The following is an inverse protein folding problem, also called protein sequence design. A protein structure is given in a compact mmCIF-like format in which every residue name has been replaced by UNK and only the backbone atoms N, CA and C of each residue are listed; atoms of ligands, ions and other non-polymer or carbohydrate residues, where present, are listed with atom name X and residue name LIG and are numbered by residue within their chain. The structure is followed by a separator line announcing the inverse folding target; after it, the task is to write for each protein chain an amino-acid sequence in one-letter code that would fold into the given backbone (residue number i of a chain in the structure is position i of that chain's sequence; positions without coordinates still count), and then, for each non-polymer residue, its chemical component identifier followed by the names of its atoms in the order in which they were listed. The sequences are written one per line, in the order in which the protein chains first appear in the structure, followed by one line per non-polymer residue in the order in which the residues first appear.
data_IF_866024401679
#
_entry.id   IF_866024401679
#
_cell.length_a   1.000
_cell.length_b   1.000
_cell.length_c   1.000
_cell.angle_alpha   90.00
_cell.angle_beta   90.00
_cell.angle_gamma   90.00
#
_symmetry.space_group_name_H-M   'P 1'
#
loop_
_entity.id
_entity.type
_entity.pdbx_description
1 polymer ?
#
# COMPACT_ATOMS: atom_id res chain seq x y z
N UNK A 1 -1.25 9.63 5.31
CA UNK A 1 -0.14 10.01 4.42
C UNK A 1 0.16 9.21 3.76
N UNK A 2 0.25 9.34 2.02
CA UNK A 2 0.33 8.60 0.94
C UNK A 2 1.83 8.53 0.71
N UNK A 3 3.05 7.57 0.16
CA UNK A 3 3.71 7.61 -0.29
C UNK A 3 3.98 7.03 -1.38
N UNK A 4 4.70 7.19 -2.44
CA UNK A 4 5.02 5.78 -3.33
C UNK A 4 6.20 5.61 -3.69
N UNK A 5 6.86 4.20 -3.22
CA UNK A 5 8.40 4.32 -4.14
C UNK A 5 8.81 3.60 -5.27
N UNK A 6 8.76 4.69 -6.24
CA UNK A 6 9.41 4.05 -7.72
C UNK A 6 10.64 3.84 -7.84
N UNK A 7 11.36 2.62 -8.33
CA UNK A 7 12.22 1.89 -8.88
C UNK A 7 12.66 0.59 -9.46
N UNK A 8 13.69 0.66 -10.12
CA UNK A 8 13.74 -0.42 -10.69
C UNK A 8 13.90 -2.00 -10.19
N UNK A 9 14.05 -3.39 -10.61
CA UNK A 9 14.00 -4.19 -9.85
C UNK A 9 15.34 -4.61 -9.37
N UNK A 10 15.36 -5.18 -7.74
CA UNK A 10 16.50 -5.16 -6.85
C UNK A 10 16.98 -4.03 -6.44
N UNK A 11 16.41 -2.50 -6.65
CA UNK A 11 16.55 -0.85 -5.85
C UNK A 11 16.18 -1.21 -4.51
N UNK A 12 16.07 -2.21 -3.51
CA UNK A 12 15.66 -2.24 -2.45
C UNK A 12 14.82 -1.05 -1.70
N UNK A 13 13.59 -1.25 -3.02
CA UNK A 13 11.97 -1.17 -2.55
C UNK A 13 11.64 -1.62 -0.94
N UNK A 14 11.04 -2.36 -1.35
CA UNK A 14 10.98 -3.70 -0.10
C UNK A 14 11.63 -3.59 1.19
N UNK A 15 13.44 -3.59 1.27
CA UNK A 15 13.74 -2.96 2.12
C UNK A 15 13.15 -1.67 2.91
N UNK A 16 13.40 -0.70 2.11
CA UNK A 16 12.72 0.46 2.87
C UNK A 16 11.52 0.20 3.47
N UNK A 17 10.33 -0.02 2.71
CA UNK A 17 9.48 -0.44 3.41
C UNK A 17 9.31 -1.25 4.11
N UNK A 18 10.25 -2.42 4.67
CA UNK A 18 10.19 -2.90 5.80
C UNK A 18 10.93 -2.32 6.88
N UNK A 19 11.86 -1.56 6.48
CA UNK A 19 12.71 -0.72 7.45
C UNK A 19 11.36 0.66 8.35
N UNK A 20 10.78 1.20 7.64
CA UNK A 20 9.55 1.93 7.77
C UNK A 20 8.71 1.06 8.54
N UNK A 21 8.32 0.18 8.48
CA UNK A 21 7.70 -0.63 8.84
C UNK A 21 7.97 -0.90 10.57
N UNK A 22 9.30 -1.76 10.77
CA UNK A 22 10.04 -1.53 12.03
C UNK A 22 10.44 -0.22 12.66
N UNK A 23 9.79 0.61 12.37
CA UNK A 23 10.01 2.29 12.85
C UNK A 23 8.91 3.13 13.76
N UNK A 24 7.73 2.15 13.13
CA UNK A 24 6.43 2.82 13.46
C UNK A 24 5.93 1.87 14.16
N UNK A 25 4.96 2.21 15.46
CA UNK A 25 4.90 1.24 16.75
C UNK A 25 3.35 0.88 16.55
N UNK A 26 2.75 1.39 15.59
CA UNK A 26 1.17 1.01 15.36
C UNK A 26 0.73 -0.02 14.04
N UNK A 27 -0.12 -0.54 14.82
CA UNK A 27 -0.92 -2.20 13.66
C UNK A 27 0.24 -1.65 12.10
N UNK A 28 0.55 -2.82 11.91
CA UNK A 28 1.25 -2.82 10.42
C UNK A 28 0.80 -3.40 9.47
N UNK A 29 -0.42 -3.64 8.69
CA UNK A 29 -0.43 -4.00 7.53
C UNK A 29 0.09 -3.83 6.64
N UNK A 30 0.11 -4.81 6.15
CA UNK A 30 1.28 -5.69 4.88
C UNK A 30 0.92 -7.12 3.79
N UNK A 31 1.04 -6.87 2.80
CA UNK A 31 0.77 -7.83 1.71
C UNK A 31 1.71 -8.68 1.96
N UNK A 32 2.80 -8.40 2.29
CA UNK A 32 3.75 -9.79 2.51
C UNK A 32 4.13 -10.35 3.89
N UNK A 33 4.77 -11.23 4.29
CA UNK A 33 5.07 -11.24 5.58
C UNK A 33 6.36 -10.55 6.72
N UNK A 34 6.12 -10.23 7.53
CA UNK A 34 6.86 -9.09 8.27
C UNK A 34 7.20 -9.91 9.82
N UNK A 35 8.17 -10.27 10.11
CA UNK A 35 8.65 -10.45 11.80
C UNK A 35 8.60 -9.73 12.59
N UNK A 36 7.35 -8.90 13.11
CA UNK A 36 7.06 -8.10 13.87
C UNK A 36 5.57 -8.64 14.96
N UNK A 37 5.47 -7.92 15.84
CA UNK A 37 4.32 -8.63 16.66
C UNK A 37 3.70 -7.50 16.78
N UNK A 38 3.52 -6.69 15.89
CA UNK A 38 2.14 -5.64 15.14
C UNK A 38 2.26 -5.75 13.92
N UNK A 39 2.26 -7.38 13.09
CA UNK A 39 1.88 -7.55 11.92
C UNK A 39 0.77 -8.21 11.55
N UNK A 40 0.20 -7.21 11.03
CA UNK A 40 -1.38 -7.57 10.65
C UNK A 40 -1.18 -7.98 9.17
N UNK A 41 -1.83 -9.31 8.63
CA UNK A 41 -1.26 -9.70 7.58
C UNK A 41 -3.17 -9.09 6.59
N UNK A 42 -2.89 -8.38 4.91
CA UNK A 42 -3.48 -7.58 4.24
C UNK A 42 -3.57 -8.03 3.35
N UNK A 43 -4.95 -8.50 3.13
CA UNK A 43 -5.25 -9.19 1.34
C UNK A 43 -6.32 -8.03 0.75
N UNK A 44 -6.35 -8.42 -0.75
CA UNK A 44 -6.99 -7.41 -1.41
C UNK A 44 -8.35 -7.14 -1.05
N UNK A 45 -9.12 -8.46 -0.17
CA UNK A 45 -10.26 -7.65 0.24
C UNK A 45 -10.39 -6.88 1.28
N UNK A 46 -9.70 -6.96 2.07
CA UNK A 46 -9.37 -6.20 3.72
C UNK A 46 -9.35 -4.28 2.85
N UNK A 47 -8.71 -4.42 1.70
CA UNK A 47 -8.28 -2.94 1.05
C UNK A 47 -9.82 -2.68 0.50
N UNK A 48 -10.40 -3.28 0.17
CA UNK A 48 -11.76 -3.10 -0.36
C UNK A 48 -12.96 -3.07 0.70
N UNK A 49 -12.46 -2.83 1.96
CA UNK A 49 -13.23 -2.68 3.09
C UNK A 49 -12.67 -2.26 4.35
N UNK A 50 -12.14 -1.02 4.04
CA UNK A 50 -11.47 -0.33 4.87
C UNK A 50 -11.87 0.02 6.37
N UNK A 51 -13.03 -0.11 6.42
CA UNK A 51 -14.25 0.20 7.26
C UNK A 51 -13.65 -0.45 8.71
N UNK A 52 -13.13 -1.76 8.51
CA UNK A 52 -12.58 -2.35 9.47
C UNK A 52 -11.45 -2.71 9.82
N UNK A 53 -10.55 -2.24 9.45
CA UNK A 53 -9.14 -2.01 9.26
C UNK A 53 -8.90 -0.69 10.88
N UNK A 54 -8.44 -1.01 12.05
CA UNK A 54 -8.01 -0.34 13.24
C UNK A 54 -6.93 0.63 12.86
N UNK A 55 -6.83 1.81 13.29
CA UNK A 55 -5.76 2.80 12.81
C UNK A 55 -3.99 1.87 13.14
N UNK A 56 -3.55 2.27 11.90
CA UNK A 56 -2.26 1.87 11.14
C UNK A 56 -1.60 2.32 9.98
N UNK A 57 -0.57 2.02 9.87
CA UNK A 57 0.22 1.90 8.51
C UNK A 57 0.00 0.55 7.38
N UNK A 58 0.04 0.74 6.35
CA UNK A 58 -0.16 0.05 5.21
C UNK A 58 1.03 0.30 4.71
N UNK A 59 1.63 -0.78 4.17
CA UNK A 59 2.88 -1.16 3.45
C UNK A 59 2.36 -2.50 2.21
N UNK A 60 2.47 -1.59 1.18
CA UNK A 60 2.14 -2.47 -0.12
C UNK A 60 3.49 -3.08 -1.14
N UNK A 61 3.72 -3.97 -1.10
CA UNK A 61 4.78 -4.45 -2.26
C UNK A 61 4.26 -4.73 -3.62
N UNK A 62 4.79 -4.83 -4.84
CA UNK A 62 4.09 -4.85 -5.84
C UNK A 62 2.82 -4.40 -5.90
N UNK A 63 2.46 -3.47 -5.80
CA UNK A 63 1.03 -2.66 -5.21
C UNK A 63 -0.02 -2.92 -6.26
N UNK A 64 1.22 -2.40 -7.92
CA UNK A 64 0.55 -3.01 -8.97
C UNK A 64 -0.38 -3.74 -9.47
N UNK A 65 0.57 -4.63 -9.10
CA UNK A 65 -1.08 -5.99 -9.59
C UNK A 65 -2.26 -6.08 -8.48
N UNK A 66 -2.10 -5.03 -7.75
CA UNK A 66 -3.80 -4.80 -7.03
C UNK A 66 -4.39 -4.08 -7.50
N UNK A 67 -3.81 -3.05 -8.18
CA UNK A 67 -4.92 -2.29 -8.77
C UNK A 67 -4.76 -2.75 -10.49
N UNK A 68 -3.80 -3.01 -11.24
CA UNK A 68 -3.91 -3.84 -12.37
C UNK A 68 -4.95 -4.77 -12.58
N UNK A 69 -5.37 -5.60 -12.07
CA UNK A 69 -6.46 -6.16 -11.60
C UNK A 69 -8.10 -5.99 -12.10
N UNK A 70 -7.79 -5.93 -13.16
CA UNK A 70 -9.26 -4.89 -14.48
C UNK A 70 -10.05 -5.64 -14.53
N UNK A 71 -10.56 -6.08 -12.83
CA UNK A 71 -11.87 -6.89 -12.64
C UNK A 71 -13.12 -6.33 -11.44
N UNK A 72 -12.08 -4.87 -10.80
CA UNK A 72 -12.78 -4.15 -9.60
C UNK A 72 -13.07 -2.44 -10.18
N UNK A 73 -14.24 -2.77 -11.13
CA UNK A 73 -14.64 -1.24 -11.50
C UNK A 73 -14.93 -0.42 -9.84
N UNK A 74 -14.22 -0.64 -9.03
CA UNK A 74 -14.45 0.03 -8.03
C UNK A 74 -13.56 0.98 -7.09
N UNK A 75 -14.24 2.14 -6.45
CA UNK A 75 -13.84 3.43 -6.01
C UNK A 75 -12.38 3.67 -5.71
N UNK A 76 -11.40 2.79 -5.44
CA UNK A 76 -9.77 2.53 -5.49
C UNK A 76 -9.07 2.59 -7.10
N UNK A 77 -9.55 2.37 -7.86
CA UNK A 77 -9.34 2.68 -9.35
C UNK A 77 -9.37 4.29 -9.94
N UNK A 78 -11.01 4.55 -9.19
CA UNK A 78 -10.75 6.13 -9.26
C UNK A 78 -9.61 7.07 -8.14
N UNK A 79 -9.70 6.24 -7.08
CA UNK A 79 -8.64 7.04 -6.25
C UNK A 79 -7.64 7.26 -6.54
N UNK A 80 -6.88 6.57 -7.35
CA UNK A 80 -5.44 5.92 -7.71
C UNK A 80 -5.35 6.99 -9.21
N UNK A 81 -6.53 6.77 -9.90
CA UNK A 81 -6.29 7.65 -11.13
C UNK A 81 -6.47 9.25 -10.80
N UNK A 82 -7.53 9.90 -9.79
CA UNK A 82 -7.61 10.96 -9.24
C UNK A 82 -6.08 11.62 -8.60
N UNK A 83 -5.97 10.32 -7.66
CA UNK A 83 -4.26 10.87 -7.08
C UNK A 83 -3.18 10.93 -8.00
N UNK A 84 -3.05 10.34 -9.24
CA UNK A 84 -2.19 10.19 -10.45
C UNK A 84 -2.59 11.51 -11.16
N UNK A 85 -3.67 11.63 -11.69
CA UNK A 85 -3.94 12.64 -12.24
C UNK A 85 -3.94 14.42 -11.61
N UNK A 86 -4.25 14.49 -10.91
CA UNK A 86 -3.53 15.62 -10.23
C UNK A 86 -2.54 15.80 -10.20
N UNK A 87 -1.22 15.33 -10.21
CA UNK A 87 -0.10 15.31 -10.18
C UNK A 87 0.10 15.86 -11.01
N UNK A 88 -0.23 15.67 -12.57
CA UNK A 88 -0.69 16.29 -14.06
C UNK A 88 -0.64 17.65 -13.95
N UNK A 89 -2.04 18.03 -13.58
CA UNK A 89 -2.56 19.10 -13.16
C UNK A 89 -2.03 20.51 -12.20
N UNK A 90 -0.70 20.17 -11.71
CA UNK A 90 0.27 20.73 -10.86
C UNK A 90 1.40 21.55 -11.61
N UNK A 91 1.74 21.58 -12.84
CA UNK A 91 2.38 22.47 -13.41
C UNK A 91 1.69 23.63 -14.74
#
# INVERSE_FOLDING_TARGET
MLIFILGNNGSGKTFILTYFGFKFDKNIYSNYELKLDNYIPLTINDLLNMDNLQEGNIFLDECYTWLESRTSGNALNLLTSYLIYQKEKGL
#
